data_IF_641320588449
#
_entry.id   IF_641320588449
#
_cell.length_a   1.000
_cell.length_b   1.000
_cell.length_c   1.000
_cell.angle_alpha   90.00
_cell.angle_beta   90.00
_cell.angle_gamma   90.00
#
_symmetry.space_group_name_H-M   'P 1'
#
loop_
_entity.id
_entity.type
_entity.pdbx_description
1 polymer ?
#
# COMPACT_ATOMS: atom_id res chain seq x y z
N UNK A 1 -10.28 6.61 1.57
CA UNK A 1 -10.46 6.37 0.40
C UNK A 1 -11.92 5.09 -0.11
N UNK A 2 -11.87 4.96 -1.20
CA UNK A 2 -12.80 4.39 -1.50
C UNK A 2 -12.50 2.49 -1.80
N UNK A 3 -13.42 1.95 -1.38
CA UNK A 3 -12.96 0.10 -1.35
C UNK A 3 -14.32 -0.50 -1.60
N UNK A 4 -14.22 -1.71 -2.11
CA UNK A 4 -15.22 -2.55 -2.09
C UNK A 4 -16.28 -2.96 -1.06
N UNK A 5 -17.39 -2.76 -1.63
CA UNK A 5 -18.79 -3.21 -0.80
C UNK A 5 -18.58 -4.18 0.26
N UNK A 6 -18.11 -5.31 -0.10
CA UNK A 6 -18.17 -6.53 0.89
C UNK A 6 -16.91 -6.13 1.52
N UNK A 7 -15.80 -5.35 1.74
CA UNK A 7 -14.84 -5.54 2.13
C UNK A 7 -14.94 -3.65 2.78
N UNK A 8 -15.89 -3.40 3.26
CA UNK A 8 -15.77 -2.30 3.52
C UNK A 8 -15.56 -2.14 5.52
N UNK A 9 -16.73 -2.83 5.80
CA UNK A 9 -16.49 -3.15 7.50
C UNK A 9 -15.89 -3.52 7.87
N UNK A 10 -14.97 -4.96 6.95
CA UNK A 10 -13.39 -4.83 7.57
C UNK A 10 -12.16 -4.32 7.52
N UNK A 11 -12.28 -3.72 6.24
CA UNK A 11 -11.46 -2.45 5.86
C UNK A 11 -11.39 -0.76 7.21
N UNK A 12 -12.97 -1.09 7.27
CA UNK A 12 -13.18 -0.02 9.16
C UNK A 12 -12.42 -0.78 10.04
N UNK A 13 -12.43 -1.75 9.99
CA UNK A 13 -11.90 -2.51 11.61
C UNK A 13 -10.48 -2.83 11.83
N UNK A 14 -9.76 -2.95 10.04
CA UNK A 14 -7.87 -2.85 10.14
C UNK A 14 -7.87 -1.33 10.52
N UNK A 15 -8.62 -0.27 10.09
CA UNK A 15 -7.90 1.00 10.25
C UNK A 15 -7.91 1.37 11.74
N UNK A 16 -9.37 1.58 12.09
CA UNK A 16 -9.37 1.20 13.63
C UNK A 16 -8.34 0.26 14.39
N UNK A 17 -7.60 -0.68 14.20
CA UNK A 17 -6.50 -1.45 14.65
C UNK A 17 -5.13 -0.47 14.43
N UNK A 18 -5.11 -0.03 13.43
CA UNK A 18 -4.11 0.65 12.83
C UNK A 18 -4.02 1.65 14.33
N UNK A 19 -5.22 2.70 14.49
CA UNK A 19 -5.45 3.72 15.28
C UNK A 19 -4.89 3.48 16.46
N UNK A 20 -5.46 2.36 17.03
CA UNK A 20 -5.23 1.72 18.56
C UNK A 20 -3.74 1.55 18.51
N UNK A 21 -3.08 0.77 17.36
CA UNK A 21 -1.82 0.72 17.59
C UNK A 21 -1.07 2.31 17.27
N UNK A 22 -1.42 3.18 17.01
CA UNK A 22 -0.59 4.75 16.87
C UNK A 22 0.00 4.10 15.79
N UNK A 23 -0.75 3.26 14.94
CA UNK A 23 0.41 3.11 13.42
C UNK A 23 0.19 4.79 12.94
N UNK A 24 1.64 5.00 12.17
CA UNK A 24 1.33 6.80 12.04
C UNK A 24 0.90 6.58 10.50
N UNK A 25 0.07 6.85 9.84
CA UNK A 25 -0.66 6.92 8.65
C UNK A 25 -0.11 8.46 8.14
N UNK A 26 0.21 9.11 7.23
CA UNK A 26 1.14 10.36 6.65
C UNK A 26 -0.52 10.98 6.28
N UNK A 27 -0.98 10.82 5.67
CA UNK A 27 -2.31 10.84 5.07
C UNK A 27 -2.98 9.76 4.46
N UNK A 28 -4.16 9.89 3.57
CA UNK A 28 -5.22 9.07 3.21
C UNK A 28 -6.77 9.96 2.48
N UNK A 29 -6.12 9.55 0.97
CA UNK A 29 -6.86 10.75 0.45
C UNK A 29 -7.02 9.61 -1.02
N UNK A 30 -8.68 9.97 -1.74
CA UNK A 30 -8.71 9.15 -2.76
C UNK A 30 -7.75 10.02 -3.78
N UNK A 31 -7.34 8.81 -4.64
CA UNK A 31 -6.07 9.22 -5.78
C UNK A 31 -6.46 10.68 -6.89
N UNK A 32 -7.96 10.62 -7.34
CA UNK A 32 -8.33 11.70 -8.23
C UNK A 32 -7.81 13.21 -7.54
N UNK A 33 -7.44 13.10 -6.17
CA UNK A 33 -6.91 14.53 -5.84
C UNK A 33 -5.61 14.54 -6.74
N UNK A 34 -4.96 13.99 -7.03
CA UNK A 34 -3.47 13.92 -8.07
C UNK A 34 -4.22 14.07 -9.34
N UNK A 35 -3.51 14.69 -10.51
CA UNK A 35 -3.57 15.19 -11.90
C UNK A 35 -3.69 13.91 -12.62
N UNK A 36 -5.14 13.85 -13.36
CA UNK A 36 -5.62 12.65 -14.05
C UNK A 36 -5.37 10.92 -13.31
N UNK A 37 -5.48 11.34 -11.49
CA UNK A 37 -5.36 9.97 -10.85
C UNK A 37 -4.05 9.90 -10.74
N UNK A 38 -3.28 10.14 -11.22
CA UNK A 38 -1.71 9.68 -11.30
C UNK A 38 -1.12 8.46 -9.98
N UNK A 39 -0.69 7.90 -9.75
CA UNK A 39 -0.81 6.97 -9.12
C UNK A 39 1.19 6.88 -7.90
N UNK A 40 1.71 7.25 -9.39
CA UNK A 40 3.28 7.92 -8.78
C UNK A 40 3.34 9.15 -7.94
N UNK A 41 2.46 9.87 -8.25
CA UNK A 41 2.20 11.46 -7.40
C UNK A 41 1.57 10.98 -6.58
N UNK A 42 0.55 10.01 -5.95
CA UNK A 42 0.07 9.51 -4.59
C UNK A 42 0.80 9.05 -3.58
N UNK A 43 1.76 7.98 -4.72
CA UNK A 43 2.63 7.35 -4.04
C UNK A 43 4.25 7.97 -3.38
N UNK A 44 4.27 9.40 -4.44
CA UNK A 44 5.44 9.89 -3.98
C UNK A 44 4.74 10.95 -2.79
N UNK A 45 3.67 11.25 -2.43
CA UNK A 45 3.11 12.12 -1.58
C UNK A 45 2.53 11.32 -0.38
N UNK A 46 3.18 10.34 -0.16
CA UNK A 46 3.08 9.56 0.87
C UNK A 46 1.45 8.99 1.68
N UNK A 47 0.35 8.63 0.16
CA UNK A 47 -0.52 8.82 0.44
C UNK A 47 -1.56 7.16 0.42
N UNK A 48 -1.46 6.94 1.70
CA UNK A 48 -2.53 6.11 1.47
C UNK A 48 -3.90 5.74 0.81
N UNK A 49 -3.71 4.99 -0.16
CA UNK A 49 -5.31 4.65 -1.09
C UNK A 49 -5.70 3.38 -1.21
N UNK A 50 -6.82 3.05 -1.52
CA UNK A 50 -7.19 2.41 -1.94
C UNK A 50 -7.50 1.56 -3.52
N UNK A 51 -8.55 2.56 -3.53
CA UNK A 51 -9.31 2.35 -4.89
C UNK A 51 -8.23 3.10 -6.26
N UNK A 52 -8.02 2.47 -7.28
CA UNK A 52 -7.10 3.15 -8.14
C UNK A 52 -7.58 2.91 -9.66
N UNK A 53 -8.28 3.15 -10.59
CA UNK A 53 -8.46 2.65 -11.64
C UNK A 53 -7.60 2.51 -12.77
N UNK A 54 -6.32 1.38 -12.59
CA UNK A 54 -5.11 1.43 -13.67
C UNK A 54 -4.83 -0.59 -13.99
N UNK A 55 -4.22 -0.57 -14.79
CA UNK A 55 -3.97 -1.69 -15.26
C UNK A 55 -2.76 -1.83 -14.29
N UNK A 56 -2.08 -3.28 -14.30
CA UNK A 56 -0.70 -3.37 -13.62
C UNK A 56 0.28 -3.27 -15.19
N UNK A 57 1.45 -2.55 -14.61
CA UNK A 57 2.40 -1.91 -15.71
C UNK A 57 2.89 -3.08 -16.04
N UNK A 58 3.08 -3.07 -17.59
CA UNK A 58 3.49 -4.08 -18.60
C UNK A 58 2.47 -5.70 -18.41
N UNK A 59 1.10 -5.80 -18.01
CA UNK A 59 0.72 -6.34 -17.96
C UNK A 59 -0.95 -6.51 -18.42
N UNK A 60 -1.30 -7.46 -18.75
CA UNK A 60 -2.74 -7.42 -19.52
C UNK A 60 -4.19 -7.26 -18.44
N UNK A 61 -3.58 -7.31 -17.88
CA UNK A 61 -4.92 -7.64 -16.52
C UNK A 61 -5.03 -6.21 -15.42
N UNK A 62 -5.69 -6.32 -15.31
CA UNK A 62 -5.89 -4.68 -14.06
C UNK A 62 -5.85 -4.95 -12.22
N UNK A 63 -5.59 -4.12 -12.09
CA UNK A 63 -4.97 -4.17 -10.63
C UNK A 63 -6.14 -4.18 -9.69
N UNK A 64 -5.49 -4.71 -8.64
CA UNK A 64 -7.12 -5.04 -7.47
C UNK A 64 -7.04 -3.73 -7.34
N UNK A 65 -6.70 -2.41 -7.36
CA UNK A 65 -6.57 -1.36 -6.93
C UNK A 65 -8.00 -0.69 -8.05
N UNK A 66 -8.18 -1.50 -8.96
CA UNK A 66 -9.43 -1.18 -9.63
C UNK A 66 -10.33 -1.97 -9.46
N UNK A 67 -10.25 -2.99 -8.79
CA UNK A 67 -11.71 -3.49 -7.73
C UNK A 67 -12.16 -2.64 -6.58
N UNK A 68 -11.13 -1.79 -5.65
CA UNK A 68 -10.73 -1.38 -4.39
C UNK A 68 -10.65 -2.29 -3.57
N UNK A 69 -10.32 -3.25 -4.19
CA UNK A 69 -9.58 -4.46 -3.31
C UNK A 69 -8.29 -4.57 -2.75
N UNK A 70 -7.44 -3.62 -2.80
CA UNK A 70 -6.16 -3.63 -2.81
C UNK A 70 -6.43 -2.06 -1.64
N UNK A 71 -4.94 -2.02 -0.83
CA UNK A 71 -4.65 -0.99 0.17
C UNK A 71 -3.36 -0.86 -0.40
N UNK A 72 -2.95 0.24 -0.73
CA UNK A 72 -1.43 0.69 -0.10
C UNK A 72 -1.21 1.62 1.19
N UNK A 73 -0.81 1.11 1.56
CA UNK A 73 -0.08 1.93 3.18
C UNK A 73 1.55 2.43 3.70
N UNK A 74 1.40 3.80 3.51
CA UNK A 74 2.15 4.65 2.85
C UNK A 74 3.29 4.15 1.98
N UNK A 75 3.19 4.61 0.47
CA UNK A 75 3.86 3.87 -0.42
C UNK A 75 5.41 4.42 -0.27
N UNK A 76 5.48 5.86 -0.05
CA UNK A 76 6.89 6.41 -0.35
C UNK A 76 7.98 5.49 1.35
N UNK A 77 7.65 5.38 2.48
CA UNK A 77 8.04 4.33 3.08
C UNK A 77 7.60 3.13 3.02
N UNK A 78 7.19 2.46 2.30
CA UNK A 78 6.90 1.18 2.23
C UNK A 78 7.33 0.85 0.44
N UNK A 79 7.91 1.15 -0.33
CA UNK A 79 8.08 1.11 -1.86
C UNK A 79 7.78 -0.69 -2.22
N UNK A 80 7.32 -0.47 -3.36
CA UNK A 80 7.33 -1.88 -4.37
C UNK A 80 9.14 -1.73 -4.94
N UNK A 81 9.41 -3.04 -5.03
CA UNK A 81 11.21 -2.78 -5.33
C UNK A 81 10.60 -3.62 -6.42
N UNK A 82 11.44 -3.98 -7.90
CA UNK A 82 10.94 -4.70 -8.42
C UNK A 82 12.79 -5.50 -8.76
N UNK A 83 12.67 -6.94 -9.41
CA UNK A 83 14.04 -7.43 -10.04
C UNK A 83 14.26 -6.52 -10.82
N UNK A 84 13.91 -5.60 -12.21
CA UNK A 84 14.48 -5.08 -12.84
C UNK A 84 15.15 -3.74 -12.21
N UNK A 85 15.01 -3.03 -11.15
CA UNK A 85 15.53 -2.56 -11.04
C UNK A 85 14.48 -1.15 -10.97
N UNK A 86 12.99 -1.26 -11.28
CA UNK A 86 12.23 -0.16 -11.29
C UNK A 86 11.79 -0.50 -9.52
N UNK A 87 11.57 0.92 -9.19
CA UNK A 87 11.62 1.40 -7.53
C UNK A 87 9.91 2.21 -7.54
N UNK A 88 9.21 2.22 -6.85
CA UNK A 88 7.63 2.56 -6.92
C UNK A 88 7.49 2.88 -5.20
N UNK A 89 7.37 4.35 -5.26
CA UNK A 89 7.92 5.42 -5.93
C UNK A 89 9.16 5.69 -6.08
N UNK A 90 9.77 5.86 -6.93
CA UNK A 90 10.78 6.38 -7.59
C UNK A 90 11.37 7.19 -6.44
N UNK A 91 10.74 8.36 -5.75
CA UNK A 91 11.47 8.76 -4.85
C UNK A 91 12.08 8.03 -3.75
N UNK A 92 11.38 6.51 -3.32
CA UNK A 92 11.33 5.97 -1.95
C UNK A 92 13.33 5.52 -1.39
N UNK A 93 13.92 5.42 -2.94
CA UNK A 93 15.20 5.61 -2.25
C UNK A 93 15.69 5.46 -0.79
N UNK A 94 15.29 6.86 -0.02
CA UNK A 94 15.87 6.31 1.67
C UNK A 94 15.21 5.71 2.22
N UNK A 95 14.01 5.04 2.01
CA UNK A 95 13.72 3.97 2.48
C UNK A 95 13.74 2.32 2.45
N UNK A 96 14.76 2.20 1.38
CA UNK A 96 15.57 0.89 1.15
C UNK A 96 16.20 -0.26 2.44
N UNK A 97 16.80 0.78 2.83
CA UNK A 97 17.18 0.50 4.35
C UNK A 97 16.52 -0.01 5.32
N UNK A 98 15.60 -0.89 5.43
CA UNK A 98 14.64 -1.92 5.96
C UNK A 98 15.37 -2.09 7.46
N UNK A 99 16.80 -1.71 7.69
CA UNK A 99 17.14 -1.70 9.06
C UNK A 99 16.98 -0.49 9.98
N UNK A 100 16.40 -0.15 9.65
CA UNK A 100 16.13 1.40 9.92
C UNK A 100 14.62 1.71 10.66
N UNK A 101 15.05 2.36 12.22
CA UNK A 101 13.20 2.07 12.70
C UNK A 101 13.06 3.45 12.25
N UNK A 102 11.79 4.05 10.89
CA UNK A 102 11.36 5.09 10.98
C UNK A 102 10.05 4.61 11.10
N UNK A 103 9.03 5.42 12.08
CA UNK A 103 7.62 5.56 12.19
C UNK A 103 6.75 5.21 10.66
N UNK A 104 6.13 4.18 10.66
CA UNK A 104 5.39 3.83 9.38
C UNK A 104 5.87 2.68 8.55
N UNK A 105 7.31 2.19 8.64
CA UNK A 105 7.99 1.40 8.25
C UNK A 105 7.20 0.08 8.38
N UNK A 106 6.85 -0.63 7.42
CA UNK A 106 7.02 -2.10 7.99
C UNK A 106 7.73 -3.26 7.51
N UNK A 107 7.60 -4.32 8.79
CA UNK A 107 8.19 -5.18 8.20
C UNK A 107 7.71 -6.37 8.63
N UNK A 108 7.85 -7.94 7.91
CA UNK A 108 7.43 -9.34 8.35
C UNK A 108 7.08 -9.20 9.83
N UNK A 109 5.81 -9.24 9.99
CA UNK A 109 5.80 -9.97 11.42
C UNK A 109 4.86 -8.71 11.84
N UNK A 110 5.38 -7.56 11.89
CA UNK A 110 4.83 -6.09 12.54
C UNK A 110 3.62 -6.41 12.38
N UNK A 111 2.86 -5.86 14.06
CA UNK A 111 1.49 -5.48 14.60
C UNK A 111 0.84 -4.77 13.44
N UNK A 112 1.34 -3.93 12.64
CA UNK A 112 0.71 -3.53 11.67
C UNK A 112 0.31 -4.10 9.96
N UNK A 113 1.38 -4.91 9.87
CA UNK A 113 1.09 -5.85 9.03
C UNK A 113 0.07 -7.02 9.58
N UNK A 114 0.04 -7.49 10.41
CA UNK A 114 -0.71 -8.72 11.10
C UNK A 114 -2.09 -8.32 11.35
N UNK A 115 -2.62 -6.66 11.55
CA UNK A 115 -4.40 -6.65 11.37
C UNK A 115 -4.80 -6.72 9.98
N UNK A 116 -3.93 -6.83 9.06
CA UNK A 116 -4.64 -7.29 7.67
C UNK A 116 -4.47 -8.83 7.45
N UNK A 117 -2.92 -9.29 7.73
CA UNK A 117 -2.81 -10.93 7.67
C UNK A 117 -3.84 -11.73 8.70
N UNK A 118 -3.84 -11.32 9.44
CA UNK A 118 -4.53 -12.53 10.37
C UNK A 118 -5.85 -12.18 9.79
N UNK A 119 -6.69 -11.03 8.93
CA UNK A 119 -7.93 -11.43 8.29
C UNK A 119 -7.91 -12.02 7.09
N UNK A 120 -6.65 -12.99 6.93
CA UNK A 120 -6.56 -13.16 5.36
C UNK A 120 -6.13 -12.37 4.24
N UNK A 121 -5.91 -10.93 4.48
CA UNK A 121 -5.01 -10.04 3.13
C UNK A 121 -3.69 -10.81 2.98
N UNK A 122 -3.63 -11.18 1.45
CA UNK A 122 -2.20 -10.72 1.28
C UNK A 122 -1.37 -10.01 1.97
N UNK A 123 -0.53 -9.87 1.71
CA UNK A 123 0.89 -8.42 1.95
C UNK A 123 1.75 -8.85 0.61
N UNK A 124 2.08 -7.90 0.06
CA UNK A 124 3.02 -7.75 -1.31
C UNK A 124 4.50 -7.66 -0.68
N UNK A 125 4.74 -7.35 0.60
CA UNK A 125 5.83 -7.18 1.33
C UNK A 125 6.67 -9.11 1.06
N UNK A 126 5.92 -10.09 0.91
CA UNK A 126 6.52 -11.49 1.24
C UNK A 126 6.35 -11.90 -0.44
N UNK A 127 6.19 -11.13 -1.37
CA UNK A 127 6.45 -11.56 -2.52
C UNK A 127 7.58 -11.71 -3.27
N UNK A 128 8.03 -11.96 -4.51
CA UNK A 128 9.22 -12.43 -4.92
C UNK A 128 9.69 -11.32 -6.22
N UNK A 129 8.56 -11.19 -6.57
CA UNK A 129 8.59 -9.50 -7.98
C UNK A 129 7.26 -9.11 -8.40
N UNK A 130 6.99 -7.93 -7.72
CA UNK A 130 8.00 -6.95 -6.70
C UNK A 130 8.13 -7.63 -5.47
N UNK A 131 8.74 -7.26 -4.73
CA UNK A 131 8.31 -7.09 -3.32
C UNK A 131 7.90 -5.85 -3.19
N UNK A 132 6.42 -5.43 -2.47
CA UNK A 132 5.51 -4.53 -2.73
C UNK A 132 4.92 -4.51 -1.15
N UNK A 133 5.85 -3.49 -0.70
CA UNK A 133 5.84 -3.40 0.85
C UNK A 133 4.72 -2.54 1.02
N UNK A 134 4.07 -1.70 0.30
CA UNK A 134 3.21 -0.98 0.54
C UNK A 134 1.35 -1.69 0.64
N UNK A 135 2.00 -2.84 -0.60
CA UNK A 135 0.07 -3.25 -0.90
C UNK A 135 -0.17 -4.46 0.15
N UNK A 136 -1.57 -4.83 -0.18
CA UNK A 136 -2.66 -5.77 0.82
C UNK A 136 -3.17 -5.91 -0.41
N UNK A 137 -4.54 -6.71 -0.59
CA UNK A 137 -4.76 -7.06 -1.36
C UNK A 137 -5.46 -8.46 -1.10
N UNK A 138 -7.39 -8.31 -1.21
CA UNK A 138 -7.96 -9.27 -0.83
C UNK A 138 -8.92 -9.68 -1.90
#
# INVERSE_FOLDING_TARGET
MIVHEELAAEVVAIFEQLLRLRYPIEKMRTVDNYPGAEDELSMQDNNTSAFNCRGIPGASRWSEHAFGRAIDLNPLLNPAIHQSGLLEPKTAAPYLDRSRIVPGLLHAGDPAVRVFTDRGWQWGGEWQDPVDYQHFER
#
